data_IF_979519307273
#
_entry.id   IF_979519307273
#
_cell.length_a   1.000
_cell.length_b   1.000
_cell.length_c   1.000
_cell.angle_alpha   90.00
_cell.angle_beta   90.00
_cell.angle_gamma   90.00
#
_symmetry.space_group_name_H-M   'P 1'
#
loop_
_entity.id
_entity.type
_entity.pdbx_description
1 polymer ?
#
# COMPACT_ATOMS: atom_id res chain seq x y z
N UNK A 1 19.84 -6.24 36.12
CA UNK A 1 19.07 -6.13 34.70
C UNK A 1 17.72 -6.12 35.46
N UNK A 2 16.75 -5.69 35.50
CA UNK A 2 15.40 -5.87 35.53
C UNK A 2 14.60 -6.54 34.09
N UNK A 3 13.72 -7.78 34.25
CA UNK A 3 13.41 -8.11 32.74
C UNK A 3 12.55 -7.57 32.73
N UNK A 4 12.13 -7.34 31.70
CA UNK A 4 11.30 -6.18 30.65
C UNK A 4 9.63 -6.44 31.55
N UNK A 5 9.19 -7.83 31.83
CA UNK A 5 8.08 -8.05 32.39
C UNK A 5 8.02 -7.45 33.64
N UNK A 6 9.04 -7.30 34.27
CA UNK A 6 8.97 -6.55 36.03
C UNK A 6 9.12 -5.11 35.35
N UNK A 7 9.20 -4.73 34.56
CA UNK A 7 9.34 -3.13 34.59
C UNK A 7 8.09 -2.50 34.27
N UNK A 8 7.34 -3.17 33.25
CA UNK A 8 6.14 -3.55 32.65
C UNK A 8 5.14 -3.79 34.00
N UNK A 9 5.08 -4.73 34.87
CA UNK A 9 4.75 -4.55 35.70
C UNK A 9 4.55 -3.71 36.98
N UNK A 10 5.74 -2.77 36.80
CA UNK A 10 6.20 -2.07 37.91
C UNK A 10 5.54 -0.69 37.41
N UNK A 11 5.22 -0.30 35.89
CA UNK A 11 4.66 0.79 35.45
C UNK A 11 3.67 1.59 35.81
N UNK A 12 3.30 2.93 36.37
CA UNK A 12 2.01 3.19 36.54
C UNK A 12 1.94 4.25 35.81
N UNK A 13 0.69 3.86 35.27
CA UNK A 13 0.44 4.88 33.94
C UNK A 13 -0.29 6.38 33.77
N UNK A 14 0.46 7.26 35.38
CA UNK A 14 0.59 8.06 35.80
C UNK A 14 1.87 9.03 35.37
N UNK A 15 2.89 7.81 35.05
CA UNK A 15 4.09 8.55 34.58
C UNK A 15 4.04 8.93 33.09
N UNK A 16 3.11 8.15 32.47
CA UNK A 16 3.05 9.08 30.86
C UNK A 16 2.78 10.32 30.68
N UNK A 17 3.85 11.17 29.62
CA UNK A 17 2.91 12.19 28.97
C UNK A 17 2.17 12.20 28.85
N UNK A 18 1.03 12.65 29.01
CA UNK A 18 -0.43 12.91 28.11
C UNK A 18 -0.33 13.53 26.91
N UNK A 19 -0.81 12.68 25.77
CA UNK A 19 -0.83 13.07 24.56
C UNK A 19 -1.83 13.40 23.84
N UNK A 20 -1.60 14.21 22.97
CA UNK A 20 -2.86 14.30 21.73
C UNK A 20 -2.80 14.11 20.42
N UNK A 21 -3.51 13.66 20.02
CA UNK A 21 -3.53 12.78 18.38
C UNK A 21 -4.31 13.90 17.42
N UNK A 22 -3.07 14.29 16.19
CA UNK A 22 -3.77 15.41 15.58
C UNK A 22 -4.35 14.16 14.24
N UNK A 23 -6.07 13.79 14.25
CA UNK A 23 -6.32 13.25 13.35
C UNK A 23 -6.79 14.20 12.37
N UNK A 24 -6.43 13.91 10.65
CA UNK A 24 -7.21 14.34 9.59
C UNK A 24 -8.29 13.46 8.50
N UNK A 25 -9.55 13.71 9.14
CA UNK A 25 -10.46 12.55 8.01
C UNK A 25 -9.94 13.12 6.38
N UNK A 26 -11.28 11.87 6.22
CA UNK A 26 -10.92 12.06 4.76
C UNK A 26 -11.48 12.83 4.26
N UNK A 27 -12.40 13.80 4.82
CA UNK A 27 -13.44 15.22 4.33
C UNK A 27 -12.18 16.03 4.49
N UNK A 28 -10.96 15.81 5.03
CA UNK A 28 -10.22 17.24 5.38
C UNK A 28 -10.19 17.71 6.64
N UNK A 29 -11.34 17.25 7.41
CA UNK A 29 -11.60 17.93 8.82
C UNK A 29 -10.18 17.29 9.47
N UNK A 30 -9.72 18.28 10.32
CA UNK A 30 -8.49 17.89 10.87
C UNK A 30 -9.59 18.11 12.34
N UNK A 31 -9.11 17.21 13.34
CA UNK A 31 -9.46 16.90 14.64
C UNK A 31 -8.02 17.06 16.03
N UNK A 32 -8.15 17.48 16.76
CA UNK A 32 -7.25 17.02 18.04
C UNK A 32 -8.21 16.04 19.00
N UNK A 33 -7.65 14.92 18.94
CA UNK A 33 -8.01 13.90 20.12
C UNK A 33 -7.32 13.92 20.91
N UNK A 34 -8.16 14.13 22.41
CA UNK A 34 -6.94 13.90 23.75
C UNK A 34 -7.61 12.55 24.35
N UNK A 35 -7.01 11.70 25.24
CA UNK A 35 -7.58 10.42 25.98
C UNK A 35 -7.96 10.93 27.27
N UNK A 36 -9.14 10.53 27.77
CA UNK A 36 -8.95 10.45 29.25
C UNK A 36 -8.46 9.16 30.39
N UNK A 37 -8.17 9.75 30.87
CA UNK A 37 -7.17 8.41 31.80
C UNK A 37 -8.60 7.57 32.95
N UNK A 38 -9.62 7.41 32.67
CA UNK A 38 -10.94 7.18 32.88
C UNK A 38 -11.63 5.59 31.93
N UNK A 39 -10.98 5.80 31.26
CA UNK A 39 -11.43 4.21 31.12
C UNK A 39 -10.24 4.11 29.38
N UNK A 40 -10.27 2.84 29.12
CA UNK A 40 -9.35 2.24 27.57
C UNK A 40 -10.76 2.28 26.63
N UNK A 41 -10.08 3.66 25.60
CA UNK A 41 -10.41 3.95 24.52
C UNK A 41 -11.89 5.57 24.32
N UNK A 42 -11.79 5.96 25.79
CA UNK A 42 -12.45 7.10 25.70
C UNK A 42 -12.05 8.50 25.19
N UNK A 43 -11.88 9.11 24.51
CA UNK A 43 -11.64 10.56 23.63
C UNK A 43 -12.64 11.56 24.54
N UNK A 44 -11.86 12.35 24.63
CA UNK A 44 -12.43 13.06 25.98
C UNK A 44 -12.53 14.49 25.12
N UNK A 45 -12.50 15.06 24.38
CA UNK A 45 -12.61 16.43 23.40
C UNK A 45 -12.07 15.94 22.74
N UNK A 46 -12.81 16.81 21.05
CA UNK A 46 -12.48 16.59 19.57
C UNK A 46 -12.55 18.07 19.26
N UNK A 47 -11.56 19.17 19.25
CA UNK A 47 -11.44 20.13 18.44
C UNK A 47 -11.45 20.44 16.69
N UNK A 48 -11.96 21.02 16.35
CA UNK A 48 -11.86 20.80 14.66
C UNK A 48 -10.79 22.22 14.85
N UNK A 49 -9.98 21.85 14.16
CA UNK A 49 -8.43 22.79 14.13
C UNK A 49 -8.77 23.68 12.39
N UNK A 50 -8.71 24.51 12.26
CA UNK A 50 -8.45 26.03 11.01
C UNK A 50 -7.79 25.37 10.23
N UNK A 51 -8.79 25.06 9.08
CA UNK A 51 -7.42 24.97 7.39
C UNK A 51 -8.28 23.78 6.33
N UNK A 52 -8.58 23.57 5.25
CA UNK A 52 -9.06 22.96 4.77
C UNK A 52 -7.87 22.22 4.07
N UNK A 53 -7.61 20.70 4.03
CA UNK A 53 -6.53 20.06 3.73
C UNK A 53 -6.85 18.69 4.19
N UNK A 54 -6.91 17.98 2.95
CA UNK A 54 -6.58 16.33 2.97
C UNK A 54 -5.49 16.20 4.05
N UNK A 55 -5.77 14.98 4.74
CA UNK A 55 -4.78 14.32 5.37
C UNK A 55 -3.58 13.26 4.75
N UNK A 56 -4.01 13.72 3.33
CA UNK A 56 -3.48 12.42 2.61
C UNK A 56 -2.98 13.63 1.30
N UNK A 57 -2.09 13.25 0.33
CA UNK A 57 -1.90 13.87 -1.07
C UNK A 57 -2.91 13.33 -1.73
N UNK A 58 -3.53 13.70 -2.23
CA UNK A 58 -4.85 13.63 -3.18
C UNK A 58 -4.51 13.46 -4.67
N UNK A 59 -4.05 12.10 -4.72
CA UNK A 59 -3.74 11.96 -6.26
C UNK A 59 -4.58 12.10 -7.65
N UNK A 60 -5.23 13.40 -7.87
CA UNK A 60 -5.99 13.27 -8.99
C UNK A 60 -5.07 13.17 -10.27
N UNK A 61 -4.14 12.23 -10.56
CA UNK A 61 -3.26 12.32 -11.74
C UNK A 61 -3.91 11.13 -12.01
N UNK A 62 -4.67 10.18 -13.35
CA UNK A 62 -5.23 8.99 -13.72
C UNK A 62 -3.86 8.84 -14.13
N UNK A 63 -3.34 7.12 -14.03
CA UNK A 63 -2.52 6.08 -14.60
C UNK A 63 -2.77 5.48 -15.44
N UNK A 64 -3.62 5.98 -16.57
CA UNK A 64 -3.59 5.23 -17.86
C UNK A 64 -2.23 4.40 -18.38
N UNK A 65 -1.40 4.08 -17.39
CA UNK A 65 -0.57 3.73 -18.19
C UNK A 65 -0.46 1.87 -18.15
N UNK A 66 -0.21 1.01 -19.03
CA UNK A 66 -0.21 -0.27 -19.31
C UNK A 66 1.39 -0.84 -19.57
N UNK A 67 1.61 -1.50 -19.04
CA UNK A 67 2.78 -2.23 -19.35
C UNK A 67 2.68 -3.94 -19.57
N UNK A 68 2.71 -4.46 -20.77
CA UNK A 68 3.38 -5.75 -21.84
C UNK A 68 3.93 -6.08 -21.18
N UNK A 69 3.70 -7.17 -19.92
CA UNK A 69 4.41 -8.14 -19.16
C UNK A 69 4.83 -9.23 -20.68
N UNK A 70 3.53 -9.33 -20.69
CA UNK A 70 3.73 -10.75 -22.15
C UNK A 70 2.56 -10.29 -23.14
N UNK A 71 2.43 -10.86 -24.53
CA UNK A 71 1.35 -10.42 -25.98
C UNK A 71 0.11 -10.34 -24.92
N UNK A 72 -0.37 -11.56 -24.17
CA UNK A 72 -1.11 -12.02 -23.01
C UNK A 72 -1.75 -11.69 -21.51
N UNK A 73 -0.42 -10.73 -21.40
CA UNK A 73 -0.40 -10.63 -19.93
C UNK A 73 0.18 -9.01 -19.32
N UNK A 74 -1.03 -8.25 -19.04
CA UNK A 74 -0.61 -7.31 -18.98
C UNK A 74 -1.06 -6.95 -17.55
N UNK A 75 -0.06 -5.15 -17.50
CA UNK A 75 0.25 -5.04 -15.81
C UNK A 75 -0.58 -3.59 -15.44
N UNK A 76 -1.25 -2.86 -15.11
CA UNK A 76 -1.51 -1.59 -14.54
C UNK A 76 -1.89 -1.16 -13.63
N UNK A 77 -2.22 -0.06 -13.16
CA UNK A 77 -3.23 0.81 -12.53
C UNK A 77 -4.45 -0.06 -12.22
N UNK A 78 -5.43 1.03 -11.43
CA UNK A 78 -6.71 0.25 -11.33
C UNK A 78 -7.78 1.64 -12.30
N UNK A 79 -6.87 2.45 -12.36
CA UNK A 79 -7.67 3.59 -13.64
C UNK A 79 -7.26 3.41 -14.53
N UNK A 80 -6.52 2.65 -14.90
CA UNK A 80 -6.39 1.77 -16.67
C UNK A 80 -7.37 0.63 -17.19
N UNK A 81 -7.42 0.37 -15.83
CA UNK A 81 -8.64 -0.78 -15.49
C UNK A 81 -9.81 -0.22 -15.56
N UNK A 82 -10.53 0.49 -15.06
CA UNK A 82 -11.76 1.19 -15.48
C UNK A 82 -11.71 2.40 -16.73
N UNK A 83 -10.74 2.43 -17.45
CA UNK A 83 -10.63 3.24 -18.78
C UNK A 83 -11.24 2.27 -20.15
N UNK A 84 -12.42 2.26 -20.54
CA UNK A 84 -12.69 0.91 -21.11
C UNK A 84 -12.04 1.35 -22.45
N UNK A 85 -11.77 2.79 -23.18
CA UNK A 85 -11.21 3.21 -24.22
C UNK A 85 -9.55 2.60 -24.18
N UNK A 86 -8.33 2.53 -22.91
CA UNK A 86 -7.23 2.00 -22.57
C UNK A 86 -7.13 0.31 -23.21
N UNK A 87 -8.31 0.12 -22.61
CA UNK A 87 -8.83 -2.00 -22.55
C UNK A 87 -8.91 -2.07 -23.92
N UNK A 88 -9.63 -1.66 -24.93
CA UNK A 88 -10.33 -1.75 -26.34
C UNK A 88 -8.56 -1.71 -27.32
N UNK A 89 -7.64 -0.98 -26.46
CA UNK A 89 -6.96 -0.87 -27.34
C UNK A 89 -5.55 -2.50 -27.23
N UNK A 90 -5.71 -3.28 -26.32
CA UNK A 90 -5.37 -4.24 -26.29
C UNK A 90 -6.85 -5.49 -26.46
N UNK A 91 -6.92 -6.52 -27.54
CA UNK A 91 -7.47 -7.15 -28.59
C UNK A 91 -7.38 -8.03 -27.54
N UNK A 92 -8.62 -9.22 -28.15
CA UNK A 92 -8.69 -10.43 -26.96
C UNK A 92 -7.77 -11.30 -26.88
N UNK A 93 -8.12 -12.29 -25.76
CA UNK A 93 -7.32 -12.98 -25.47
C UNK A 93 -6.46 -12.45 -24.24
N UNK A 94 -6.51 -11.49 -24.11
CA UNK A 94 -5.30 -10.74 -22.71
C UNK A 94 -6.05 -10.90 -21.71
N UNK A 95 -5.23 -11.14 -20.26
CA UNK A 95 -5.42 -11.26 -18.98
C UNK A 95 -4.47 -9.79 -18.54
N UNK A 96 -5.82 -8.52 -17.66
CA UNK A 96 -4.98 -7.55 -16.95
C UNK A 96 -5.37 -7.77 -15.42
N UNK A 97 -3.65 -7.79 -15.15
CA UNK A 97 -3.45 -7.86 -13.68
C UNK A 97 -3.55 -6.06 -12.87
N UNK A 98 -4.41 -5.79 -12.37
CA UNK A 98 -3.69 -4.36 -11.57
C UNK A 98 -4.31 -4.71 -10.19
N UNK A 99 -4.02 -3.32 -9.57
CA UNK A 99 -4.22 -3.18 -8.15
C UNK A 99 -4.26 -1.66 -8.30
N UNK A 100 -4.74 -0.73 -6.87
CA UNK A 100 -4.87 0.20 -7.03
C UNK A 100 -3.92 0.99 -7.84
N UNK A 101 -2.85 1.00 -7.34
CA UNK A 101 -1.46 1.98 -8.47
C UNK A 101 -0.94 1.36 -9.29
N UNK A 102 -1.44 -0.23 -9.41
CA UNK A 102 -0.48 -1.41 -10.24
C UNK A 102 1.36 -1.17 -9.67
N UNK A 103 1.64 -0.87 -8.69
CA UNK A 103 3.13 -0.45 -8.05
C UNK A 103 3.83 -2.03 -6.90
N UNK A 104 2.43 -2.82 -6.67
CA UNK A 104 3.50 -3.56 -5.38
C UNK A 104 2.33 -4.63 -5.00
N UNK A 105 0.93 -5.30 -5.43
CA UNK A 105 0.30 -6.07 -5.50
C UNK A 105 0.11 -6.53 -6.63
N UNK A 106 -0.14 -6.33 -7.29
CA UNK A 106 -0.38 -6.85 -8.76
C UNK A 106 0.96 -7.23 -9.63
N UNK A 107 2.08 -6.21 -9.30
CA UNK A 107 3.16 -6.84 -9.96
C UNK A 107 4.13 -7.92 -9.21
N UNK A 108 3.63 -7.75 -7.81
CA UNK A 108 3.88 -8.74 -7.06
C UNK A 108 3.56 -10.20 -7.50
N UNK A 109 1.98 -10.41 -8.18
CA UNK A 109 1.44 -11.22 -8.56
C UNK A 109 2.31 -11.99 -9.95
N UNK A 110 2.37 -11.09 -10.38
CA UNK A 110 3.09 -11.22 -12.12
C UNK A 110 4.39 -11.51 -12.26
N UNK A 111 5.51 -10.84 -10.92
CA UNK A 111 6.51 -11.64 -11.00
C UNK A 111 6.52 -12.88 -10.26
N UNK A 112 5.87 -13.54 -9.42
CA UNK A 112 5.47 -14.91 -8.23
C UNK A 112 4.45 -15.29 -9.89
N UNK A 113 3.87 -15.49 -11.08
CA UNK A 113 3.55 -16.02 -12.30
C UNK A 113 4.66 -16.11 -12.78
N UNK A 114 5.61 -15.41 -13.66
CA UNK A 114 6.47 -15.74 -14.38
C UNK A 114 7.70 -16.83 -13.70
N UNK A 115 7.69 -16.69 -12.33
CA UNK A 115 8.89 -17.50 -11.94
C UNK A 115 8.21 -19.08 -11.85
N UNK A 116 7.11 -18.92 -11.74
CA UNK A 116 6.10 -20.43 -11.21
C UNK A 116 5.77 -20.89 -12.60
N UNK A 117 5.52 -20.42 -13.98
CA UNK A 117 5.17 -20.92 -14.76
C UNK A 117 5.44 -20.95 -16.12
N UNK A 118 7.05 -20.21 -16.04
CA UNK A 118 8.34 -19.67 -16.68
C UNK A 118 9.51 -20.37 -16.44
N UNK A 119 9.40 -20.62 -15.13
CA UNK A 119 10.52 -20.98 -14.69
C UNK A 119 12.09 -20.51 -14.40
N UNK A 120 11.15 -19.00 -14.22
CA UNK A 120 12.41 -17.63 -14.44
C UNK A 120 13.23 -17.19 -12.77
N UNK A 121 14.46 -16.98 -12.56
CA UNK A 121 14.70 -16.72 -11.75
C UNK A 121 14.31 -15.07 -10.82
N UNK A 122 14.10 -15.17 -9.71
CA UNK A 122 13.56 -14.07 -9.42
C UNK A 122 13.68 -12.18 -9.79
N UNK A 123 15.58 -12.37 -10.10
CA UNK A 123 16.40 -11.76 -10.63
C UNK A 123 15.38 -10.88 -11.74
N UNK A 124 15.13 -11.81 -12.88
CA UNK A 124 14.87 -11.76 -14.36
C UNK A 124 13.18 -11.31 -14.22
N UNK A 125 12.41 -12.05 -13.56
CA UNK A 125 11.00 -12.14 -13.25
C UNK A 125 10.80 -10.75 -12.89
N UNK A 126 11.45 -10.41 -12.18
CA UNK A 126 11.38 -8.67 -11.73
C UNK A 126 11.97 -7.61 -12.51
N UNK A 127 13.06 -7.84 -13.27
CA UNK A 127 13.39 -6.83 -14.26
C UNK A 127 13.00 -6.47 -15.56
N UNK A 128 11.95 -8.33 -15.94
CA UNK A 128 10.79 -8.22 -16.79
C UNK A 128 9.66 -7.18 -16.67
N UNK A 129 9.58 -7.27 -15.29
CA UNK A 129 8.02 -6.20 -15.40
C UNK A 129 8.61 -4.94 -14.72
N UNK A 130 9.36 -4.81 -14.48
CA UNK A 130 10.40 -3.74 -14.24
C UNK A 130 10.22 -2.77 -15.52
N UNK A 131 10.48 -3.20 -16.39
CA UNK A 131 11.22 -3.19 -17.38
C UNK A 131 9.54 -2.30 -18.69
N UNK A 132 8.68 -3.54 -18.57
CA UNK A 132 7.41 -3.15 -19.14
C UNK A 132 6.72 -1.95 -18.14
N UNK A 133 6.66 -2.35 -16.84
CA UNK A 133 6.16 -0.86 -16.09
C UNK A 133 7.04 -0.31 -14.74
N UNK A 134 8.03 0.78 -15.56
CA UNK A 134 9.12 1.21 -14.48
C UNK A 134 8.67 1.84 -12.89
N UNK A 135 7.53 1.94 -12.58
CA UNK A 135 6.70 2.25 -11.54
C UNK A 135 6.66 0.80 -10.64
N UNK A 136 6.50 -0.16 -10.91
CA UNK A 136 6.99 -1.28 -10.23
C UNK A 136 7.64 -1.08 -8.90
N UNK A 137 7.22 -1.41 -7.71
CA UNK A 137 8.17 -1.31 -6.13
C UNK A 137 7.41 -2.35 -5.05
N UNK A 138 7.11 -3.56 -5.78
CA UNK A 138 6.86 -4.45 -4.47
C UNK A 138 7.06 -3.95 -2.85
N UNK A 139 6.24 -4.44 -2.26
CA UNK A 139 6.85 -3.74 -0.37
C UNK A 139 7.96 -4.36 -0.03
N UNK A 140 8.27 -4.15 0.81
CA UNK A 140 9.52 -4.83 1.18
C UNK A 140 9.48 -6.61 1.85
N UNK A 141 7.87 -6.80 2.69
CA UNK A 141 7.74 -7.86 2.17
C UNK A 141 7.06 -8.90 0.99
N UNK A 142 6.45 -8.25 0.52
CA UNK A 142 6.16 -9.23 -0.45
C UNK A 142 7.65 -9.41 -1.66
N UNK A 143 8.60 -8.71 -1.72
CA UNK A 143 10.24 -8.30 -2.23
C UNK A 143 10.69 -9.43 -1.69
N UNK A 144 10.94 -10.02 -0.33
CA UNK A 144 11.45 -10.99 0.78
C UNK A 144 10.86 -12.33 0.04
N UNK A 145 9.58 -12.30 0.00
CA UNK A 145 8.42 -13.36 -0.29
C UNK A 145 8.85 -14.09 -1.39
N UNK A 146 9.20 -12.96 -2.50
CA UNK A 146 9.41 -13.34 -3.90
C UNK A 146 10.79 -13.74 -3.79
N UNK A 147 12.32 -13.84 -3.46
CA UNK A 147 13.03 -13.31 -3.22
C UNK A 147 13.50 -15.12 -3.20
N UNK A 148 12.52 -15.42 -1.56
CA UNK A 148 13.01 -16.94 -1.19
C UNK A 148 11.65 -17.72 -1.85
N UNK A 149 11.11 -17.52 -2.77
CA UNK A 149 10.23 -18.11 -3.45
C UNK A 149 10.79 -18.85 -4.33
N UNK A 150 10.75 -20.21 -3.94
CA UNK A 150 10.69 -21.70 -4.90
C UNK A 150 10.33 -22.02 -5.81
N UNK A 151 10.07 -22.21 -7.21
CA UNK A 151 8.05 -22.48 -7.87
C UNK A 151 8.68 -23.99 -7.78
#
# INVERSE_FOLDING_TARGET
MHSLAQEIQGFSKDRLKKQCTHVTTVTGKKLLERRSNEGEGQVEQVEELEGSGCGFVEDTSLDLQVGVVRPFLLLASQDAAHDIDTLRRYKDGVVLVHCNAGVSRSSSIVIGYLMLKEGLPFDDAYSQVKLARPSIRPNPGFYQQLQNYTP
#
